data_IF_846915450342
#
_entry.id   IF_846915450342
#
_cell.length_a   1.000
_cell.length_b   1.000
_cell.length_c   1.000
_cell.angle_alpha   90.00
_cell.angle_beta   90.00
_cell.angle_gamma   90.00
#
_symmetry.space_group_name_H-M   'P 1'
#
loop_
_entity.id
_entity.type
_entity.pdbx_description
1 polymer ?
#
# COMPACT_ATOMS: atom_id res chain seq x y z
N UNK A 1 -4.35 -7.19 5.57
CA UNK A 1 -3.58 -6.70 7.16
C UNK A 1 -3.14 -7.71 8.09
N UNK A 2 -4.24 -8.21 8.59
CA UNK A 2 -3.89 -9.15 10.09
C UNK A 2 -2.27 -10.17 9.76
N UNK A 3 -1.85 -10.62 8.54
CA UNK A 3 -1.34 -11.44 8.37
C UNK A 3 0.25 -10.51 8.17
N UNK A 4 0.14 -9.32 7.81
CA UNK A 4 1.38 -8.54 7.61
C UNK A 4 1.56 -7.69 9.15
N UNK A 5 0.44 -7.40 9.98
CA UNK A 5 0.70 -7.32 11.26
C UNK A 5 1.69 -8.10 11.86
N UNK A 6 1.13 -9.76 11.85
CA UNK A 6 1.13 -10.67 12.51
C UNK A 6 3.38 -10.58 12.18
N UNK A 7 3.57 -10.73 10.84
CA UNK A 7 4.85 -10.95 10.31
C UNK A 7 5.97 -9.59 10.56
N UNK A 8 5.11 -8.48 10.97
CA UNK A 8 5.77 -7.27 11.74
C UNK A 8 6.25 -7.63 12.64
N UNK A 9 5.08 -7.90 13.72
CA UNK A 9 5.04 -8.21 15.31
C UNK A 9 6.08 -9.75 15.27
N UNK A 10 6.54 -9.88 14.30
CA UNK A 10 7.75 -11.24 14.34
C UNK A 10 8.86 -10.61 14.10
N UNK A 11 8.97 -9.40 13.94
CA UNK A 11 10.34 -8.88 12.68
C UNK A 11 10.31 -9.38 11.38
N UNK A 12 9.56 -10.46 10.59
CA UNK A 12 10.24 -10.85 9.76
C UNK A 12 9.71 -9.93 8.54
N UNK A 13 10.85 -9.94 8.13
CA UNK A 13 11.04 -9.15 6.88
C UNK A 13 10.57 -9.60 5.55
N UNK A 14 9.74 -8.83 5.03
CA UNK A 14 9.13 -9.41 3.30
C UNK A 14 10.06 -8.69 2.58
N UNK A 15 10.92 -9.57 1.61
CA UNK A 15 11.73 -9.22 0.60
C UNK A 15 10.69 -8.64 -0.73
N UNK A 16 10.71 -7.33 -1.05
CA UNK A 16 10.10 -7.40 -2.36
C UNK A 16 11.20 -6.59 -3.53
N UNK A 17 11.27 -7.30 -4.44
CA UNK A 17 12.05 -7.09 -5.32
C UNK A 17 11.30 -6.24 -6.73
N UNK A 18 11.98 -4.99 -6.92
CA UNK A 18 11.44 -3.98 -8.04
C UNK A 18 12.08 -4.06 -9.38
N UNK A 19 11.47 -3.58 -10.33
CA UNK A 19 11.93 -3.60 -11.71
C UNK A 19 12.87 -2.43 -12.10
N UNK A 20 12.96 -2.28 -13.55
CA UNK A 20 13.51 -1.11 -13.73
C UNK A 20 12.51 0.41 -13.82
N UNK A 21 11.58 -0.04 -13.44
CA UNK A 21 9.80 1.08 -13.56
C UNK A 21 9.41 1.37 -12.16
N UNK A 22 10.35 1.10 -11.31
CA UNK A 22 9.62 0.82 -10.06
C UNK A 22 8.51 0.34 -9.60
N UNK A 23 8.22 -0.99 -10.48
CA UNK A 23 7.08 -1.29 -10.14
C UNK A 23 7.83 -3.04 -8.99
N UNK A 24 6.95 -3.44 -8.27
CA UNK A 24 7.35 -4.68 -7.50
C UNK A 24 6.95 -5.65 -8.39
N UNK A 25 7.88 -6.78 -8.54
CA UNK A 25 8.06 -8.29 -9.17
C UNK A 25 6.64 -9.03 -8.20
N UNK A 26 6.27 -9.66 -9.58
CA UNK A 26 5.30 -10.98 -9.22
C UNK A 26 6.25 -12.15 -8.55
N UNK A 27 6.38 -11.99 -7.55
CA UNK A 27 7.11 -12.58 -6.38
C UNK A 27 6.46 -12.69 -4.90
N UNK A 28 6.27 -13.47 -4.13
CA UNK A 28 5.54 -13.30 -2.65
C UNK A 28 5.38 -12.27 -2.10
N UNK A 29 6.77 -11.25 -1.86
CA UNK A 29 6.67 -10.08 -1.52
C UNK A 29 5.98 -9.26 -2.26
N UNK A 30 6.33 -8.65 -3.67
CA UNK A 30 5.12 -7.91 -4.35
C UNK A 30 3.85 -7.98 -4.19
N UNK A 31 3.22 -9.21 -4.50
CA UNK A 31 2.18 -9.72 -4.42
C UNK A 31 1.33 -9.39 -3.37
N UNK A 32 2.37 -9.55 -1.67
CA UNK A 32 1.67 -8.72 -0.62
C UNK A 32 1.62 -7.55 -0.57
N UNK A 33 2.72 -6.60 -1.28
CA UNK A 33 2.72 -4.97 -1.17
C UNK A 33 1.69 -4.98 -1.96
N UNK A 34 1.37 -5.39 -3.24
CA UNK A 34 0.12 -4.63 -3.72
C UNK A 34 -1.25 -5.06 -3.08
N UNK A 35 -1.11 -6.22 -3.02
CA UNK A 35 -2.72 -6.70 -1.89
C UNK A 35 -2.43 -5.53 -0.84
N UNK A 36 -1.75 -5.28 -0.10
CA UNK A 36 -1.65 -4.36 0.97
C UNK A 36 -1.95 -2.91 0.54
N UNK A 37 -1.58 -2.41 -0.65
CA UNK A 37 -1.85 -0.89 -1.16
C UNK A 37 -2.90 -1.39 -1.53
N UNK A 38 -3.64 -2.06 -2.99
CA UNK A 38 -4.88 -2.09 -2.97
C UNK A 38 -5.87 -2.04 -1.51
N UNK A 39 -5.62 -2.50 -0.86
CA UNK A 39 -6.62 -2.61 0.92
C UNK A 39 -6.82 -1.01 1.30
N UNK A 40 -5.59 -0.51 0.78
CA UNK A 40 -5.45 1.15 1.58
C UNK A 40 -5.59 1.93 0.52
N UNK A 41 -5.85 1.80 -1.13
CA UNK A 41 -6.52 2.58 -1.85
C UNK A 41 -8.06 2.23 -1.44
N UNK A 42 -8.80 1.14 -1.40
CA UNK A 42 -10.10 0.96 -1.38
C UNK A 42 -10.75 1.44 -0.17
N UNK A 43 -9.72 1.92 0.82
CA UNK A 43 -10.61 2.30 2.34
C UNK A 43 -10.91 3.74 2.27
N UNK A 44 -9.91 4.53 1.24
CA UNK A 44 -9.85 5.95 1.44
C UNK A 44 -10.29 6.63 -0.21
N UNK A 45 -10.23 5.59 -0.95
CA UNK A 45 -10.67 5.97 -2.10
C UNK A 45 -12.56 5.71 -2.42
N UNK A 46 -13.04 6.83 -2.07
CA UNK A 46 -14.57 6.91 -2.80
C UNK A 46 -14.69 5.77 -4.19
N UNK A 47 -16.05 5.23 -4.09
CA UNK A 47 -16.26 4.36 -5.34
C UNK A 47 -16.81 5.28 -6.36
N UNK A 48 -17.18 6.46 -6.06
CA UNK A 48 -17.40 7.83 -6.66
C UNK A 48 -16.61 8.38 -7.32
N UNK A 49 -15.07 7.86 -7.34
CA UNK A 49 -14.14 8.37 -8.46
C UNK A 49 -13.84 7.63 -9.38
N UNK A 50 -14.25 8.20 -10.42
CA UNK A 50 -14.06 7.47 -11.92
C UNK A 50 -12.54 7.79 -12.44
N UNK A 51 -11.93 8.78 -12.06
CA UNK A 51 -10.24 8.57 -12.82
C UNK A 51 -10.00 9.22 -11.54
N UNK A 52 -8.49 8.34 -11.67
CA UNK A 52 -7.30 8.99 -10.51
C UNK A 52 -6.74 10.08 -10.95
N UNK A 53 -7.43 10.91 -12.03
CA UNK A 53 -6.45 12.25 -12.67
C UNK A 53 -7.38 13.35 -11.76
N UNK A 54 -8.17 12.95 -11.76
CA UNK A 54 -9.08 13.96 -10.68
C UNK A 54 -8.32 14.71 -9.64
N UNK A 55 -8.71 16.15 -9.83
CA UNK A 55 -7.48 17.21 -8.48
C UNK A 55 -7.70 16.65 -7.52
N UNK A 56 -9.42 16.46 -6.66
CA UNK A 56 -9.51 16.26 -5.65
C UNK A 56 -9.08 14.68 -5.41
N UNK A 57 -8.66 13.64 -6.17
CA UNK A 57 -8.17 13.05 -5.43
C UNK A 57 -6.65 13.10 -5.06
N UNK A 58 -6.08 14.69 -5.13
CA UNK A 58 -4.74 14.89 -4.19
C UNK A 58 -4.74 14.44 -3.30
N UNK A 59 -6.02 15.07 -2.40
CA UNK A 59 -6.25 14.87 -0.71
C UNK A 59 -6.10 13.05 -0.21
N UNK A 60 -6.63 12.40 -1.08
CA UNK A 60 -7.10 11.18 -1.30
C UNK A 60 -5.64 10.54 -1.19
N UNK A 61 -4.78 10.49 -2.22
CA UNK A 61 -3.32 10.26 -2.57
C UNK A 61 -2.60 10.82 -0.92
N UNK A 62 -2.63 11.81 -1.03
CA UNK A 62 -1.74 12.38 0.14
C UNK A 62 -2.50 11.63 1.55
N UNK A 63 -3.74 11.51 1.83
CA UNK A 63 -3.95 9.93 2.90
C UNK A 63 -3.78 8.84 2.77
N UNK A 64 -3.72 8.04 2.13
CA UNK A 64 -3.15 6.95 1.34
C UNK A 64 -1.90 7.15 2.19
N UNK A 65 -1.35 7.92 1.88
CA UNK A 65 0.82 7.89 2.00
C UNK A 65 1.08 8.02 3.45
N UNK A 66 -0.15 8.89 4.12
CA UNK A 66 0.10 8.87 5.39
C UNK A 66 -0.24 7.84 6.47
N UNK A 67 -1.47 7.16 5.81
CA UNK A 67 -1.79 5.79 6.39
C UNK A 67 -0.91 4.78 6.29
N UNK A 68 -0.43 4.79 4.96
CA UNK A 68 1.25 3.71 4.72
C UNK A 68 2.08 4.46 5.82
N UNK A 69 2.42 5.51 6.18
CA UNK A 69 3.63 5.95 6.58
C UNK A 69 2.91 5.11 8.22
N UNK A 70 2.00 5.53 8.46
CA UNK A 70 1.68 5.44 10.11
C UNK A 70 1.85 3.91 10.32
N UNK A 71 1.46 3.37 9.05
CA UNK A 71 1.43 1.54 9.26
C UNK A 71 3.20 0.90 9.69
N UNK A 72 3.72 2.26 8.72
CA UNK A 72 5.48 1.20 8.88
C UNK A 72 5.61 2.08 9.81
N UNK A 73 5.94 3.24 10.49
CA UNK A 73 6.18 4.02 11.35
C UNK A 73 5.51 3.80 12.90
N UNK A 74 4.71 3.57 12.67
CA UNK A 74 4.13 3.08 14.51
C UNK A 74 4.52 2.15 15.04
N UNK A 75 5.51 2.06 15.58
CA UNK A 75 6.52 1.84 17.00
C UNK A 75 5.53 0.55 17.73
#
# INVERSE_FOLDING_TARGET
MKKFIRSRSKNVKLHVEWNMKSQPLNNKGGHTLVSCIGVLVRRNVSITFSSWNDVRMNSVKGRIWEDTIVSFHAT
#
